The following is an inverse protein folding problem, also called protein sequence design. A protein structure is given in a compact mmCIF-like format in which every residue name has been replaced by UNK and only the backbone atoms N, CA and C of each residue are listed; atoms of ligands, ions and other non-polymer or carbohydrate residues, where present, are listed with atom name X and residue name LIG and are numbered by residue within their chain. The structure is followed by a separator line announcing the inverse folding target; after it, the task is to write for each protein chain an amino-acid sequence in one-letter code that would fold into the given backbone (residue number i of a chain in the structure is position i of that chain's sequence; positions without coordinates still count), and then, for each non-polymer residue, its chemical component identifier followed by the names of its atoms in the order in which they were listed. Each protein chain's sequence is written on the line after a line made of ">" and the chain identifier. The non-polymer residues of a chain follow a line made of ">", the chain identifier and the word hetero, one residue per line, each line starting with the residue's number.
data_IF_025445681845
#
_entry.id   IF_025445681845
#
_cell.length_a   1.000
_cell.length_b   1.000
_cell.length_c   1.000
_cell.angle_alpha   90.00
_cell.angle_beta   90.00
_cell.angle_gamma   90.00
#
_symmetry.space_group_name_H-M   'P 1'
#
loop_
_entity.id
_entity.type
_entity.pdbx_description
1 polymer ?
#
# COMPACT_ATOMS: atom_id res chain seq x y z
N UNK A 1 6.20 12.11 -11.60
CA UNK A 1 5.45 12.93 -10.51
C UNK A 1 5.05 12.37 -9.79
N UNK A 2 4.73 11.49 -8.45
CA UNK A 2 4.15 10.87 -8.25
C UNK A 2 2.87 12.17 -7.38
N UNK A 3 3.05 13.11 -7.00
CA UNK A 3 2.33 14.09 -6.55
C UNK A 3 2.03 15.18 -7.58
N UNK A 4 1.22 15.83 -7.37
CA UNK A 4 0.76 17.07 -8.27
C UNK A 4 0.10 17.62 -7.15
N UNK A 5 0.22 19.30 -7.03
CA UNK A 5 -0.10 20.88 -5.86
C UNK A 5 -1.27 21.11 -6.86
N UNK A 6 -2.57 21.58 -6.21
CA UNK A 6 -3.41 22.65 -7.11
C UNK A 6 -2.93 24.20 -6.64
N UNK A 7 -2.75 25.00 -7.59
CA UNK A 7 -1.87 26.08 -7.67
C UNK A 7 -2.55 27.44 -6.74
N UNK A 8 -3.87 27.37 -6.66
CA UNK A 8 -4.62 28.14 -6.36
C UNK A 8 -5.33 27.78 -5.25
N UNK A 9 -5.47 26.67 -4.53
CA UNK A 9 -5.50 26.15 -3.13
C UNK A 9 -4.62 25.06 -2.01
N UNK A 10 -3.48 24.85 -2.88
CA UNK A 10 -2.60 24.02 -2.09
C UNK A 10 -2.84 22.52 -1.88
N UNK A 11 -3.75 22.11 -2.32
CA UNK A 11 -4.19 20.24 -2.76
C UNK A 11 -3.50 20.17 -3.16
N UNK A 12 -2.72 18.87 -2.65
CA UNK A 12 -1.35 17.44 -2.86
C UNK A 12 -2.44 16.41 -3.27
N UNK A 13 -2.08 15.97 -4.14
CA UNK A 13 -3.07 14.67 -4.29
C UNK A 13 -1.93 14.08 -5.19
N UNK A 14 -1.62 12.36 -5.18
CA UNK A 14 -1.43 11.02 -6.11
C UNK A 14 -1.63 11.48 -7.62
N UNK A 15 -0.68 11.62 -8.25
CA UNK A 15 -0.74 11.25 -9.93
C UNK A 15 -0.94 10.34 -10.39
N UNK A 16 0.25 9.30 -9.50
CA UNK A 16 0.03 7.26 -9.88
C UNK A 16 -0.08 6.68 -8.54
N UNK A 17 -0.53 5.85 -8.53
CA UNK A 17 -0.29 4.63 -7.69
C UNK A 17 1.22 4.89 -6.78
N UNK A 18 1.00 4.90 -5.57
CA UNK A 18 2.26 4.87 -4.64
C UNK A 18 2.30 3.67 -4.24
N UNK A 19 3.69 3.21 -3.84
CA UNK A 19 4.54 2.25 -3.72
C UNK A 19 4.38 2.63 -1.95
N UNK A 20 4.74 1.28 -1.22
CA UNK A 20 5.43 1.26 -0.02
C UNK A 20 6.71 2.04 0.24
N UNK A 21 6.85 2.87 0.53
CA UNK A 21 8.08 3.91 0.60
C UNK A 21 7.54 5.21 1.45
N UNK A 22 8.83 6.18 2.23
CA UNK A 22 8.58 7.26 2.11
C UNK A 22 8.82 8.04 0.71
N UNK A 23 7.98 9.30 0.41
CA UNK A 23 8.12 10.23 -0.48
C UNK A 23 8.60 11.52 0.81
N UNK A 24 9.80 12.06 -0.20
CA UNK A 24 10.13 13.99 0.25
C UNK A 24 9.76 14.78 -0.58
N UNK A 25 9.34 15.47 0.21
CA UNK A 25 8.77 16.95 -0.59
C UNK A 25 9.10 18.03 -0.18
N UNK A 26 9.98 18.76 -0.97
CA UNK A 26 9.59 20.23 -0.92
C UNK A 26 8.68 20.96 -1.40
N UNK A 27 7.97 21.54 -0.68
CA UNK A 27 7.01 22.64 -1.04
C UNK A 27 7.17 24.23 -1.10
N UNK A 28 7.13 24.63 -2.16
CA UNK A 28 6.86 26.32 -2.26
C UNK A 28 5.90 26.93 -2.86
N UNK A 29 5.51 28.12 -1.19
CA UNK A 29 4.49 28.69 -1.61
C UNK A 29 5.23 30.62 -2.54
N UNK A 30 4.49 30.63 -3.31
CA UNK A 30 4.80 32.20 -3.75
C UNK A 30 3.89 33.25 -3.66
N UNK A 31 4.08 34.36 -3.52
CA UNK A 31 2.63 35.28 -3.58
C UNK A 31 3.48 36.38 -4.59
N UNK A 32 2.52 36.97 -5.11
CA UNK A 32 2.13 38.08 -6.25
C UNK A 32 3.25 39.08 -6.85
N UNK A 33 3.79 39.45 -5.20
CA UNK A 33 5.10 40.65 -4.85
C UNK A 33 6.02 39.55 -4.74
N UNK A 34 5.89 38.32 -5.00
CA UNK A 34 7.44 37.61 -5.03
C UNK A 34 8.08 36.96 -3.79
N UNK A 35 6.82 37.01 -2.73
CA UNK A 35 7.69 36.97 -1.22
C UNK A 35 7.60 35.03 -1.34
N UNK A 36 8.16 34.43 -0.65
CA UNK A 36 8.30 32.57 -0.67
C UNK A 36 8.15 32.20 1.00
N UNK A 37 8.00 31.34 0.70
CA UNK A 37 7.68 30.34 1.71
C UNK A 37 8.15 28.57 1.57
N UNK A 38 8.85 28.08 1.67
CA UNK A 38 9.62 26.79 1.57
C UNK A 38 9.61 25.96 3.07
N UNK A 39 8.83 24.70 2.92
CA UNK A 39 8.23 23.95 3.47
C UNK A 39 8.51 22.23 3.39
N UNK A 40 9.71 21.29 4.28
CA UNK A 40 10.03 20.28 3.85
C UNK A 40 8.74 19.53 4.42
N UNK A 41 8.13 18.36 3.86
CA UNK A 41 7.34 17.33 4.41
C UNK A 41 7.90 15.71 4.00
N UNK A 42 7.57 14.58 4.79
CA UNK A 42 7.67 13.78 4.72
C UNK A 42 6.22 12.70 4.53
N UNK A 43 6.06 11.81 3.42
CA UNK A 43 4.86 11.05 3.21
C UNK A 43 4.62 9.56 3.32
N UNK A 44 5.08 8.81 4.31
CA UNK A 44 4.79 7.53 4.37
C UNK A 44 3.56 6.74 4.13
N UNK A 45 4.09 5.90 3.14
CA UNK A 45 2.77 4.47 2.42
C UNK A 45 3.05 3.96 3.73
N UNK A 46 2.12 2.95 4.57
CA UNK A 46 2.21 2.41 5.05
C UNK A 46 1.40 1.20 4.43
N UNK A 47 1.20 -0.34 5.00
CA UNK A 47 0.68 -1.56 4.94
C UNK A 47 -0.11 -1.93 6.24
N UNK A 48 -1.67 -1.35 6.20
CA UNK A 48 -2.29 -1.87 7.11
C UNK A 48 -3.41 -3.01 7.30
N UNK A 49 -3.60 -3.50 6.20
CA UNK A 49 -4.44 -4.55 5.65
C UNK A 49 -3.92 -6.06 5.59
N UNK A 50 -4.44 -7.02 6.87
CA UNK A 50 -3.85 -7.84 6.96
C UNK A 50 -4.48 -9.30 5.45
N UNK A 51 -3.43 -10.30 5.70
CA UNK A 51 -4.16 -11.33 4.56
C UNK A 51 -5.31 -11.66 4.95
N UNK A 52 -5.97 -11.75 4.16
CA UNK A 52 -7.68 -12.81 4.33
C UNK A 52 -7.99 -14.14 3.57
N UNK A 53 -7.91 -14.62 4.50
CA UNK A 53 -8.41 -15.85 3.46
C UNK A 53 -9.29 -15.66 3.03
N UNK A 54 -9.48 -16.66 1.19
CA UNK A 54 -10.77 -16.69 0.38
C UNK A 54 -10.68 -18.37 -0.41
N UNK A 55 -10.83 -18.84 -0.01
CA UNK A 55 -11.95 -19.37 1.07
C UNK A 55 -11.06 -19.35 2.14
N UNK A 56 -11.12 -19.60 3.84
CA UNK A 56 -10.55 -20.26 4.74
C UNK A 56 -10.49 -21.57 4.51
N UNK A 57 -9.54 -21.71 5.41
CA UNK A 57 -8.88 -23.53 5.26
C UNK A 57 -10.38 -24.33 5.90
N UNK A 58 -10.30 -25.61 5.65
CA UNK A 58 -11.17 -26.58 6.45
C UNK A 58 -10.71 -27.84 6.40
N UNK A 59 -10.95 -28.30 7.50
CA UNK A 59 -10.98 -29.94 7.63
C UNK A 59 -11.12 -31.08 6.23
N UNK A 60 -9.77 -31.59 6.45
CA UNK A 60 -9.52 -32.66 5.24
C UNK A 60 -9.75 -33.90 5.81
N UNK A 61 -10.88 -35.24 5.26
CA UNK A 61 -10.49 -35.95 5.43
C UNK A 61 -10.01 -37.05 4.27
N UNK A 62 -8.87 -38.20 4.61
CA UNK A 62 -8.18 -38.79 3.52
C UNK A 62 -8.40 -40.13 3.76
N UNK A 63 -8.67 -40.88 2.81
CA UNK A 63 -8.46 -42.30 2.91
C UNK A 63 -7.16 -43.10 3.44
N UNK A 64 -6.83 -43.95 3.96
CA UNK A 64 -5.35 -44.82 4.39
C UNK A 64 -5.06 -45.07 3.11
N UNK A 65 -4.09 -44.18 3.27
CA UNK A 65 -2.38 -44.75 2.29
C UNK A 65 -2.91 -43.66 0.98
N UNK A 66 -3.51 -42.61 0.76
CA UNK A 66 -3.99 -41.86 -0.31
C UNK A 66 -2.94 -40.25 0.25
N UNK A 67 -2.73 -40.10 -0.80
CA UNK A 67 -2.10 -38.96 -0.45
C UNK A 67 -3.09 -37.52 -0.36
N UNK A 68 -2.93 -36.53 0.64
CA UNK A 68 -3.52 -35.22 0.72
C UNK A 68 -2.79 -34.21 -0.55
N UNK A 69 -3.90 -33.89 -1.24
CA UNK A 69 -3.70 -32.80 -1.65
C UNK A 69 -4.86 -31.62 -1.50
N UNK A 70 -4.64 -30.10 -1.06
CA UNK A 70 -5.52 -29.28 -0.40
C UNK A 70 -4.82 -27.84 -1.27
N UNK A 71 -5.87 -27.29 -1.72
CA UNK A 71 -5.74 -26.13 -2.52
C UNK A 71 -6.00 -24.77 -1.19
N UNK A 72 -5.01 -23.95 -1.14
CA UNK A 72 -5.40 -23.08 0.14
C UNK A 72 -4.78 -21.81 -0.54
N UNK A 73 -5.76 -20.31 -0.12
CA UNK A 73 -5.45 -19.25 -1.20
C UNK A 73 -5.67 -18.23 0.25
N UNK A 74 -5.09 -17.24 -0.12
CA UNK A 74 -5.51 -15.82 0.72
C UNK A 74 -5.41 -14.69 0.05
N UNK A 75 -5.59 -13.73 0.11
CA UNK A 75 -5.62 -12.46 -0.80
C UNK A 75 -5.09 -11.21 0.00
N UNK A 76 -4.14 -10.35 -0.43
CA UNK A 76 -3.84 -9.06 -0.02
C UNK A 76 -3.25 -7.98 -0.66
N UNK A 77 -3.43 -7.17 -0.78
CA UNK A 77 -2.58 -5.83 -1.23
C UNK A 77 -0.86 -5.87 -1.77
N UNK A 78 -0.35 -6.85 -0.09
CA UNK A 78 0.79 -7.46 -0.69
C UNK A 78 0.96 -9.05 -1.05
N UNK A 79 2.19 -9.31 -1.68
CA UNK A 79 2.13 -10.37 -1.18
C UNK A 79 1.92 -11.41 -0.37
N UNK A 80 1.17 -12.72 0.03
CA UNK A 80 0.89 -13.17 0.98
C UNK A 80 2.23 -14.78 0.57
N UNK A 81 2.88 -14.70 1.70
CA UNK A 81 3.76 -16.21 2.19
C UNK A 81 2.40 -17.20 3.05
N UNK A 82 3.06 -18.42 2.63
CA UNK A 82 2.18 -19.49 2.80
C UNK A 82 3.76 -20.48 4.04
N UNK A 83 3.42 -20.76 5.34
CA UNK A 83 4.27 -22.07 5.97
C UNK A 83 3.44 -23.03 6.75
N UNK A 84 3.87 -23.71 7.32
CA UNK A 84 3.58 -25.19 8.33
C UNK A 84 4.58 -24.57 9.41
N UNK A 85 3.99 -24.72 10.68
CA UNK A 85 4.78 -24.44 12.12
C UNK A 85 5.38 -26.21 12.49
#
# INVERSE_FOLDING_TARGET
>A
MNFTININIGLIQNNTILSLTTYYLEINATDASNNNATAAITITVVDTTAPQWAPAPTDQNVELGQPLSYDINATDLQTVFYYIE
#
